data_IF_458035815400
#
_entry.id   IF_458035815400
#
_cell.length_a   1.000
_cell.length_b   1.000
_cell.length_c   1.000
_cell.angle_alpha   90.00
_cell.angle_beta   90.00
_cell.angle_gamma   90.00
#
_symmetry.space_group_name_H-M   'P 1'
#
loop_
_entity.id
_entity.type
_entity.pdbx_description
1 polymer ?
#
# COMPACT_ATOMS: atom_id res chain seq x y z
N UNK A 1 21.32 0.25 19.16
CA UNK A 1 22.04 1.12 17.36
C UNK A 1 20.20 1.28 17.72
N UNK A 2 19.64 1.11 17.78
CA UNK A 2 18.00 1.41 17.13
C UNK A 2 17.37 2.57 17.65
N UNK A 3 17.47 2.84 19.68
CA UNK A 3 17.04 3.50 20.10
C UNK A 3 17.79 5.37 19.37
N UNK A 4 18.80 5.07 19.01
CA UNK A 4 19.25 6.57 18.39
C UNK A 4 19.08 6.90 17.45
N UNK A 5 18.08 5.51 16.27
CA UNK A 5 17.69 5.65 15.10
C UNK A 5 16.87 6.26 15.04
N UNK A 6 15.79 6.05 16.13
CA UNK A 6 14.32 6.44 16.19
C UNK A 6 14.49 8.08 16.94
N UNK A 7 15.64 8.48 17.66
CA UNK A 7 16.00 9.78 18.05
C UNK A 7 16.38 10.82 16.92
N UNK A 8 16.71 10.23 15.99
CA UNK A 8 16.87 10.81 14.83
C UNK A 8 16.12 11.30 13.84
N UNK A 9 15.55 10.67 13.87
CA UNK A 9 13.94 10.15 13.27
C UNK A 9 13.43 11.11 13.83
N UNK A 10 12.99 11.68 14.89
CA UNK A 10 12.32 11.64 15.57
C UNK A 10 12.44 13.75 15.28
N UNK A 11 14.06 13.42 15.41
CA UNK A 11 15.00 14.98 15.17
C UNK A 11 14.00 15.74 13.94
N UNK A 12 14.56 14.95 12.60
CA UNK A 12 14.05 15.13 11.25
C UNK A 12 12.54 15.42 10.80
N UNK A 13 12.11 14.84 11.86
CA UNK A 13 10.63 15.25 11.51
C UNK A 13 10.04 16.19 12.31
N UNK A 14 10.80 16.86 13.29
CA UNK A 14 10.45 17.95 14.05
C UNK A 14 11.04 18.95 13.30
N UNK A 15 11.83 19.14 12.42
CA UNK A 15 13.14 19.99 11.57
C UNK A 15 12.22 20.29 10.17
N UNK A 16 11.81 19.12 9.61
CA UNK A 16 10.36 19.14 8.62
C UNK A 16 9.22 19.63 8.48
N UNK A 17 8.64 20.14 7.54
CA UNK A 17 7.32 20.90 7.26
C UNK A 17 6.92 19.62 5.58
N UNK A 18 7.85 19.67 5.00
CA UNK A 18 8.01 18.46 3.95
C UNK A 18 8.41 17.33 3.94
N UNK A 19 7.75 16.31 4.49
CA UNK A 19 7.99 14.89 4.65
C UNK A 19 6.63 13.67 3.66
N UNK A 20 7.23 13.27 3.03
CA UNK A 20 7.05 12.12 1.92
C UNK A 20 6.85 10.78 2.53
N UNK A 21 5.64 10.17 3.06
CA UNK A 21 5.69 8.68 3.05
C UNK A 21 5.65 7.61 2.27
N UNK A 22 6.57 6.83 1.76
CA UNK A 22 6.33 5.87 1.07
C UNK A 22 6.13 4.29 1.28
N UNK A 23 4.95 3.59 1.12
CA UNK A 23 4.51 2.46 2.16
C UNK A 23 4.23 1.28 1.57
N UNK A 24 4.60 -0.02 1.78
CA UNK A 24 3.68 -1.09 1.58
C UNK A 24 3.09 -2.23 2.52
N UNK A 25 2.91 -3.23 2.14
CA UNK A 25 1.86 -4.82 2.60
C UNK A 25 2.62 -4.38 4.45
N UNK A 26 3.72 -4.35 4.36
CA UNK A 26 4.04 -4.54 5.63
C UNK A 26 4.10 -3.21 6.78
N UNK A 27 3.24 -2.61 6.28
CA UNK A 27 2.57 -1.63 7.50
C UNK A 27 0.97 -1.37 7.71
N UNK A 28 0.58 -2.75 7.08
CA UNK A 28 -0.73 -3.15 7.39
C UNK A 28 -0.78 -4.58 8.29
N UNK A 29 0.89 -5.16 8.33
CA UNK A 29 0.49 -6.37 9.58
C UNK A 29 0.74 -6.22 10.59
N UNK A 30 0.65 -5.17 11.32
CA UNK A 30 0.42 -4.92 12.31
C UNK A 30 -1.35 -4.28 12.56
N UNK A 31 -2.22 -4.37 11.75
CA UNK A 31 -3.48 -4.19 11.87
C UNK A 31 -4.51 -5.30 11.48
N UNK A 32 -3.48 -6.58 11.08
CA UNK A 32 -3.61 -8.27 10.97
C UNK A 32 -3.99 -8.58 9.58
N UNK A 33 -3.68 -7.95 8.53
CA UNK A 33 -3.43 -8.11 6.84
C UNK A 33 -2.06 -8.78 6.94
N UNK A 34 -1.73 -10.07 6.23
CA UNK A 34 -0.92 -10.50 6.13
C UNK A 34 -0.07 -9.89 4.88
N UNK A 35 1.39 -9.82 4.98
CA UNK A 35 1.83 -8.99 3.97
C UNK A 35 2.17 -10.63 2.66
N UNK A 36 2.65 -9.88 1.46
CA UNK A 36 2.65 -10.73 0.64
C UNK A 36 3.72 -12.20 0.31
N UNK A 37 4.75 -11.44 1.03
CA UNK A 37 5.58 -12.32 1.18
C UNK A 37 7.17 -12.81 1.98
N UNK A 38 6.43 -12.97 3.35
CA UNK A 38 6.65 -12.71 4.84
C UNK A 38 6.53 -14.69 4.71
N UNK A 39 7.38 -15.11 5.96
CA UNK A 39 7.03 -16.69 5.72
C UNK A 39 5.08 -16.74 5.89
N UNK A 40 4.38 -16.07 6.63
CA UNK A 40 3.61 -16.27 6.76
C UNK A 40 2.03 -15.36 5.81
N UNK A 41 3.01 -15.14 4.79
CA UNK A 41 2.46 -14.16 3.83
C UNK A 41 2.03 -14.76 2.68
N UNK A 42 1.04 -14.21 1.76
CA UNK A 42 0.10 -14.40 0.76
C UNK A 42 0.52 -15.55 -0.28
N UNK A 43 1.94 -15.71 -0.62
CA UNK A 43 2.30 -16.43 -1.40
C UNK A 43 2.95 -17.74 -0.83
N UNK A 44 3.04 -17.83 0.50
CA UNK A 44 3.43 -18.83 1.23
C UNK A 44 2.07 -20.00 1.40
N UNK A 45 0.55 -19.31 1.07
CA UNK A 45 -0.19 -20.04 1.59
C UNK A 45 -0.91 -20.76 0.83
N UNK A 46 -1.16 -21.84 1.19
CA UNK A 46 -1.64 -23.18 -0.05
C UNK A 46 -3.13 -22.62 -0.83
N UNK A 47 -3.23 -22.66 -1.87
CA UNK A 47 -4.05 -22.48 -2.74
C UNK A 47 -3.68 -23.49 -4.10
N UNK A 48 -4.91 -23.66 -5.18
CA UNK A 48 -4.96 -24.26 -6.49
C UNK A 48 -3.61 -23.70 -7.00
N UNK A 49 -3.58 -22.35 -7.03
CA UNK A 49 -2.24 -21.69 -8.06
C UNK A 49 -1.48 -20.76 -7.16
N UNK A 50 -0.33 -19.80 -7.63
CA UNK A 50 0.56 -19.16 -7.04
C UNK A 50 -0.02 -17.57 -6.82
N UNK A 51 -0.56 -17.05 -5.81
CA UNK A 51 -1.21 -15.66 -5.55
C UNK A 51 -1.14 -15.07 -6.92
N UNK A 52 0.26 -14.83 -6.87
CA UNK A 52 1.00 -13.93 -8.01
C UNK A 52 0.50 -14.58 -9.64
N UNK A 53 -0.03 -15.42 -9.92
CA UNK A 53 -1.03 -16.27 -10.85
C UNK A 53 -2.21 -15.67 -10.55
N UNK A 54 -3.35 -15.83 -10.28
CA UNK A 54 -4.48 -15.66 -9.72
C UNK A 54 -4.38 -13.92 -9.55
N UNK A 55 -3.63 -13.31 -9.11
CA UNK A 55 -3.62 -12.02 -9.22
C UNK A 55 -3.51 -11.13 -10.68
N UNK A 56 -3.56 -11.93 -11.95
CA UNK A 56 -2.97 -11.57 -13.16
C UNK A 56 -3.78 -11.22 -14.10
N UNK A 57 -3.83 -10.14 -14.74
CA UNK A 57 -5.57 -10.06 -15.48
C UNK A 57 -5.46 -11.01 -16.45
N UNK A 58 -4.50 -11.91 -16.79
CA UNK A 58 -4.93 -12.78 -17.81
C UNK A 58 -5.59 -14.19 -16.70
N UNK A 59 -5.76 -14.11 -16.12
CA UNK A 59 -6.15 -14.88 -14.78
C UNK A 59 -7.75 -14.43 -14.64
N UNK A 60 -7.30 -13.51 -14.42
CA UNK A 60 -8.92 -12.53 -13.58
C UNK A 60 -9.82 -12.91 -15.26
N UNK A 61 -9.06 -12.67 -16.49
CA UNK A 61 -10.19 -13.13 -17.54
C UNK A 61 -10.22 -14.15 -18.04
N UNK A 62 -9.49 -15.38 -17.99
CA UNK A 62 -9.73 -16.38 -18.31
C UNK A 62 -10.41 -17.58 -17.24
N UNK A 63 -10.51 -17.02 -15.94
CA UNK A 63 -11.00 -17.74 -14.94
C UNK A 63 -11.35 -17.02 -13.55
N UNK A 64 -12.40 -16.27 -14.28
CA UNK A 64 -12.97 -15.19 -13.05
C UNK A 64 -13.84 -15.67 -11.88
N UNK A 65 -14.36 -16.98 -12.22
CA UNK A 65 -14.85 -17.38 -10.88
C UNK A 65 -13.78 -18.45 -9.36
N UNK A 66 -12.84 -18.37 -10.31
CA UNK A 66 -11.39 -18.73 -9.09
C UNK A 66 -10.78 -17.24 -8.59
N UNK A 67 -11.00 -16.41 -9.70
CA UNK A 67 -10.28 -15.13 -9.28
C UNK A 67 -11.25 -14.45 -8.07
N UNK A 68 -12.50 -14.68 -7.65
CA UNK A 68 -13.30 -13.61 -7.34
C UNK A 68 -13.29 -14.67 -6.01
N UNK A 69 -13.41 -16.31 -5.99
CA UNK A 69 -12.84 -17.06 -4.68
C UNK A 69 -11.87 -16.87 -4.35
N UNK A 70 -10.83 -16.80 -4.58
CA UNK A 70 -9.48 -16.02 -3.71
C UNK A 70 -9.36 -14.62 -3.16
N UNK A 71 -10.26 -13.51 -4.38
CA UNK A 71 -10.36 -12.01 -3.91
C UNK A 71 -10.78 -11.92 -2.52
N UNK A 72 -11.96 -12.43 -2.46
CA UNK A 72 -12.98 -12.68 -1.39
C UNK A 72 -12.42 -13.39 -0.01
N UNK A 73 -11.67 -14.40 0.06
CA UNK A 73 -11.56 -14.93 1.07
C UNK A 73 -9.88 -14.30 1.52
N UNK A 74 -9.25 -13.32 0.55
CA UNK A 74 -7.22 -13.24 0.97
C UNK A 74 -7.58 -11.92 0.78
N UNK A 75 -8.06 -11.17 0.15
CA UNK A 75 -7.43 -9.62 0.01
C UNK A 75 -9.17 -8.69 0.10
N UNK A 76 -10.37 -9.02 0.62
CA UNK A 76 -11.53 -8.21 1.05
C UNK A 76 -12.19 -9.02 2.67
N UNK A 77 -11.72 -10.41 2.68
CA UNK A 77 -12.11 -11.39 3.75
C UNK A 77 -11.45 -10.60 5.06
N UNK A 78 -10.72 -9.59 5.44
CA UNK A 78 -9.94 -8.57 6.64
C UNK A 78 -11.02 -7.78 6.82
N UNK A 79 -11.50 -7.78 8.31
CA UNK A 79 -11.96 -6.72 9.09
C UNK A 79 -10.69 -6.12 9.88
N UNK A 80 -10.06 -4.90 9.34
CA UNK A 80 -8.81 -4.37 9.92
C UNK A 80 -8.98 -3.11 10.31
N UNK A 81 -8.48 -2.84 11.46
CA UNK A 81 -8.36 -1.27 11.70
C UNK A 81 -7.62 -0.98 11.53
N UNK A 82 -6.81 0.84 11.61
CA UNK A 82 -5.66 1.11 11.23
C UNK A 82 -4.89 1.38 12.65
N UNK A 83 -3.61 0.47 12.40
CA UNK A 83 -2.65 0.60 13.22
C UNK A 83 -2.05 1.97 14.05
N UNK A 84 -0.71 1.96 14.73
CA UNK A 84 -0.01 3.10 15.47
C UNK A 84 0.85 4.01 14.02
N UNK A 85 1.08 3.47 12.97
CA UNK A 85 1.68 3.60 12.37
C UNK A 85 1.04 4.31 10.61
N UNK A 86 -0.48 3.87 10.91
CA UNK A 86 -1.23 4.94 10.00
C UNK A 86 -1.61 6.12 10.64
N UNK A 87 -2.08 5.86 11.79
CA UNK A 87 -3.05 7.06 13.11
C UNK A 87 -1.68 8.05 13.13
N UNK A 88 -0.26 7.48 13.28
CA UNK A 88 0.76 8.75 13.21
C UNK A 88 1.41 9.30 11.67
N UNK A 89 0.95 8.61 10.98
CA UNK A 89 0.92 9.09 9.19
C UNK A 89 -0.39 10.77 9.26
N UNK A 90 -1.27 10.05 9.37
CA UNK A 90 -2.54 11.10 9.85
C UNK A 90 -2.48 12.03 10.62
N UNK A 91 -1.74 11.81 11.81
CA UNK A 91 -1.37 13.00 12.92
C UNK A 91 -0.40 14.30 11.94
N UNK A 92 0.90 13.61 11.77
CA UNK A 92 1.98 13.94 10.79
C UNK A 92 1.21 15.00 9.79
N UNK A 93 0.20 15.00 8.73
CA UNK A 93 -0.70 15.84 7.77
C UNK A 93 -1.39 16.56 8.41
N UNK A 94 -1.87 16.46 9.44
CA UNK A 94 -3.39 17.29 10.10
C UNK A 94 -2.15 18.23 10.87
N UNK A 95 -0.70 18.12 11.21
CA UNK A 95 0.06 19.15 11.96
C UNK A 95 0.97 19.77 10.96
N UNK A 96 0.69 19.41 9.59
CA UNK A 96 1.25 20.36 8.29
C UNK A 96 2.67 19.52 7.89
N UNK A 97 3.29 18.45 8.77
CA UNK A 97 4.63 18.18 8.25
C UNK A 97 4.16 16.92 7.41
N UNK A 98 3.66 15.98 7.43
CA UNK A 98 3.13 15.02 6.43
C UNK A 98 2.60 15.92 4.50
N UNK A 99 3.02 15.54 3.29
CA UNK A 99 2.29 16.24 2.54
C UNK A 99 2.25 15.02 1.62
N UNK A 100 2.18 13.71 1.64
CA UNK A 100 1.48 12.77 0.53
C UNK A 100 2.00 11.33 1.27
N UNK A 101 1.17 10.76 1.70
CA UNK A 101 1.39 9.25 1.86
C UNK A 101 1.11 8.49 0.09
N UNK A 102 2.36 7.88 -0.25
CA UNK A 102 2.58 6.81 -1.35
C UNK A 102 2.15 5.54 -0.64
N UNK A 103 1.01 4.65 -1.42
CA UNK A 103 1.25 3.68 -0.91
C UNK A 103 0.65 2.30 -2.18
N UNK A 104 1.53 1.02 -1.84
CA UNK A 104 1.20 0.31 -2.49
C UNK A 104 0.09 -0.56 -2.34
N UNK A 105 -0.21 -0.30 -0.83
CA UNK A 105 -1.50 -0.97 -0.15
C UNK A 105 -2.93 -0.72 -0.53
N UNK A 106 -4.01 -1.79 -1.08
CA UNK A 106 -5.43 -1.53 -1.62
C UNK A 106 -6.20 -1.43 -0.22
N UNK A 107 -5.86 -1.35 1.04
CA UNK A 107 -6.61 -2.07 1.93
C UNK A 107 -7.67 -0.78 2.61
N UNK A 108 -6.98 0.47 1.97
CA UNK A 108 -7.70 1.87 2.58
C UNK A 108 -7.21 2.15 4.06
N UNK A 109 -6.81 1.34 4.34
CA UNK A 109 -6.22 1.66 5.93
C UNK A 109 -5.90 2.99 6.27
N UNK A 110 -4.58 3.99 5.27
CA UNK A 110 -4.46 4.90 5.85
C UNK A 110 -5.81 6.15 5.62
N UNK A 111 -6.37 6.33 4.98
CA UNK A 111 -8.08 7.15 4.85
C UNK A 111 -8.60 6.51 5.99
N UNK A 112 -8.50 5.38 6.66
CA UNK A 112 -9.84 5.01 7.54
C UNK A 112 -8.78 5.46 8.62
N UNK A 113 -8.00 6.07 8.86
CA UNK A 113 -6.95 6.60 9.99
C UNK A 113 -7.02 8.05 9.94
N UNK A 114 -7.81 8.61 9.05
CA UNK A 114 -8.06 10.50 8.28
C UNK A 114 -7.14 10.93 7.86
N UNK A 115 -5.85 10.40 6.91
CA UNK A 115 -5.21 10.65 6.03
C UNK A 115 -5.69 10.83 4.94
N UNK A 116 -5.42 12.09 4.36
CA UNK A 116 -6.43 12.78 3.26
C UNK A 116 -5.46 12.75 1.80
N UNK A 117 -4.82 13.52 1.93
CA UNK A 117 -3.45 12.81 0.35
C UNK A 117 -2.74 11.60 0.56
N UNK A 118 -3.38 10.74 -0.04
CA UNK A 118 -3.28 9.55 -0.21
C UNK A 118 -3.05 8.56 -1.40
N UNK A 119 -2.08 8.35 -2.51
CA UNK A 119 -1.82 7.87 -3.43
C UNK A 119 -1.67 6.54 -3.73
N UNK A 120 -2.46 5.88 -3.74
CA UNK A 120 -2.97 4.62 -4.31
C UNK A 120 -2.00 3.93 -5.30
N UNK A 121 -1.20 3.42 -5.12
CA UNK A 121 -0.28 3.32 -6.73
C UNK A 121 -1.03 2.07 -7.35
N UNK A 122 -1.19 1.21 -6.59
CA UNK A 122 -2.29 -0.31 -7.09
C UNK A 122 -3.81 -0.16 -6.32
N UNK A 123 -4.30 1.16 -6.55
CA UNK A 123 -5.76 1.51 -6.72
C UNK A 123 -6.33 0.84 -5.27
N UNK A 124 -7.81 0.64 -4.96
CA UNK A 124 -8.15 -0.09 -4.09
C UNK A 124 -9.19 -1.07 -3.67
N UNK A 125 -9.48 -2.13 -2.84
CA UNK A 125 -10.70 -2.85 -2.57
C UNK A 125 -11.40 -2.44 -2.55
N UNK A 126 -11.51 -1.38 -1.74
CA UNK A 126 -12.88 -0.71 -1.51
C UNK A 126 -13.57 0.12 -2.69
N UNK A 127 -13.45 -0.06 -3.98
CA UNK A 127 -14.03 0.59 -4.97
C UNK A 127 -14.24 -0.29 -6.59
N UNK A 128 -15.04 -0.61 -6.81
CA UNK A 128 -14.95 -1.57 -7.98
C UNK A 128 -16.03 -0.43 -9.01
N UNK A 129 -15.85 -1.02 -10.22
CA UNK A 129 -16.50 -0.55 -11.09
C UNK A 129 -16.77 -1.49 -12.65
N UNK A 130 -18.50 -1.59 -13.08
CA UNK A 130 -18.25 -2.32 -14.15
C UNK A 130 -17.60 -1.80 -15.56
N UNK A 131 -17.11 -2.71 -15.90
CA UNK A 131 -16.43 -2.42 -16.76
C UNK A 131 -16.74 -1.69 -18.44
N UNK A 132 -18.48 -2.17 -18.13
CA UNK A 132 -18.93 -1.62 -19.36
C UNK A 132 -19.67 -0.28 -19.28
N UNK A 133 -20.09 0.27 -18.17
CA UNK A 133 -20.73 1.35 -18.26
C UNK A 133 -20.40 2.11 -16.95
N UNK A 134 -19.32 1.53 -16.40
CA UNK A 134 -18.48 2.51 -15.77
C UNK A 134 -19.76 2.77 -13.72
N UNK A 135 -20.55 2.13 -13.83
CA UNK A 135 -21.30 2.32 -12.41
C UNK A 135 -20.00 1.46 -11.52
N UNK A 136 -20.41 2.41 -10.17
CA UNK A 136 -19.34 2.39 -9.16
C UNK A 136 -20.47 0.88 -8.05
N UNK A 137 -19.39 0.12 -7.74
CA UNK A 137 -20.06 -1.02 -6.13
C UNK A 137 -18.80 -0.26 -5.26
N UNK A 138 -19.70 -0.86 -4.03
CA UNK A 138 -18.44 -0.40 -3.09
C UNK A 138 -17.91 -2.22 -3.01
N UNK A 139 -17.19 -2.49 -2.07
CA UNK A 139 -16.80 -3.40 -1.17
C UNK A 139 -17.66 -4.73 -0.66
N UNK A 140 -18.73 -4.38 -0.21
CA UNK A 140 -19.62 -4.98 0.51
C UNK A 140 -20.84 -5.42 -0.76
N UNK A 141 -20.36 -4.70 -1.97
CA UNK A 141 -21.38 -5.59 -2.99
C UNK A 141 -20.80 -6.93 -3.46
N UNK A 142 -19.57 -6.79 -3.87
CA UNK A 142 -18.54 -7.76 -4.29
C UNK A 142 -18.44 -9.01 -2.61
N UNK A 143 -18.58 -8.61 -1.50
CA UNK A 143 -18.39 -9.08 -0.15
C UNK A 143 -19.15 -10.38 0.17
N UNK A 144 -20.13 -9.38 -0.11
CA UNK A 144 -21.72 -10.02 -0.41
C UNK A 144 -22.45 -11.56 -0.72
N UNK A 145 -21.60 -10.72 -2.15
CA UNK A 145 -22.17 -11.63 -3.63
C UNK A 145 -21.53 -12.95 -3.85
N UNK A 146 -22.06 -13.72 -4.76
CA UNK A 146 -21.82 -15.07 -5.14
C UNK A 146 -20.77 -14.77 -6.62
N UNK A 147 -20.10 -16.20 -6.70
CA UNK A 147 -19.24 -16.17 -7.92
C UNK A 147 -18.66 -15.03 -8.69
N UNK A 148 -19.21 -14.85 -10.05
CA UNK A 148 -18.30 -13.32 -10.79
C UNK A 148 -19.42 -12.45 -10.06
N UNK A 149 -19.43 -11.06 -9.75
CA UNK A 149 -19.66 -10.09 -9.87
C UNK A 149 -20.51 -9.17 -11.22
N UNK A 150 -21.71 -9.34 -11.17
CA UNK A 150 -22.24 -9.10 -12.41
C UNK A 150 -22.84 -7.46 -12.08
N UNK A 151 -22.70 -6.43 -13.17
CA UNK A 151 -23.48 -4.86 -13.17
C UNK A 151 -24.97 -5.17 -13.06
N UNK A 152 -25.93 -4.93 -12.11
CA UNK A 152 -27.54 -4.94 -11.60
C UNK A 152 -27.67 -3.86 -13.12
N UNK A 153 -26.86 -3.18 -13.65
CA UNK A 153 -27.48 -1.76 -14.56
C UNK A 153 -27.53 -2.04 -16.31
N UNK A 154 -26.26 -3.03 -16.28
CA UNK A 154 -26.40 -3.29 -17.54
C UNK A 154 -25.45 -4.91 -18.04
N UNK A 155 -25.46 -5.67 -16.93
CA UNK A 155 -25.29 -7.06 -17.21
C UNK A 155 -23.67 -7.19 -17.22
N UNK A 156 -22.81 -6.60 -17.21
CA UNK A 156 -21.25 -6.35 -17.64
C UNK A 156 -20.41 -6.71 -16.65
N UNK A 157 -19.40 -7.22 -16.40
CA UNK A 157 -18.66 -7.77 -15.48
C UNK A 157 -17.78 -6.51 -14.72
N UNK A 158 -18.09 -6.74 -13.72
CA UNK A 158 -17.66 -5.44 -12.33
C UNK A 158 -16.54 -5.88 -11.79
N UNK A 159 -15.17 -4.98 -12.25
CA UNK A 159 -13.79 -5.10 -12.08
C UNK A 159 -13.54 -4.57 -10.86
N UNK A 160 -12.52 -4.98 -9.55
CA UNK A 160 -11.95 -3.93 -8.48
C UNK A 160 -10.92 -3.81 -9.25
N UNK A 161 -11.40 -1.92 -8.79
CA UNK A 161 -10.20 -0.68 -9.20
C UNK A 161 -8.91 -1.13 -8.42
N UNK A 162 -8.54 -2.42 -8.52
CA UNK A 162 -7.07 -3.01 -8.01
C UNK A 162 -6.29 -3.10 -9.54
N UNK A 163 -5.40 -2.40 -9.56
CA UNK A 163 -4.15 -3.08 -10.27
C UNK A 163 -3.71 -4.73 -10.00
N UNK A 164 -3.53 -4.84 -10.98
CA UNK A 164 -3.51 -6.89 -11.15
C UNK A 164 -1.68 -6.98 -12.01
N UNK A 165 -1.16 -7.82 -11.48
CA UNK A 165 0.11 -7.78 -12.26
C UNK A 165 -0.33 -7.87 -14.08
N UNK A 166 0.62 -7.73 -14.71
CA UNK A 166 0.26 -7.37 -16.12
C UNK A 166 -0.57 -6.33 -16.94
N UNK A 167 -1.17 -5.55 -15.68
CA UNK A 167 -1.62 -3.78 -15.65
C UNK A 167 -0.84 -2.92 -15.58
N UNK A 168 -1.03 -1.73 -16.36
CA UNK A 168 -0.03 -0.77 -16.06
C UNK A 168 -0.98 0.11 -15.11
N UNK A 169 0.22 0.74 -14.92
CA UNK A 169 -0.41 2.08 -13.26
C UNK A 169 -0.46 3.13 -13.66
N UNK A 170 -1.56 3.61 -12.65
CA UNK A 170 -2.12 5.32 -13.19
C UNK A 170 -1.40 6.04 -13.08
N UNK A 171 -1.11 6.99 -14.74
CA UNK A 171 -0.07 7.53 -15.16
C UNK A 171 0.14 9.09 -14.46
N UNK A 172 -1.28 9.45 -13.92
CA UNK A 172 -1.52 10.63 -12.93
C UNK A 172 -1.29 10.86 -11.70
N UNK A 173 -1.26 9.05 -11.06
CA UNK A 173 -0.89 9.36 -9.87
C UNK A 173 0.73 8.98 -9.47
N UNK A 174 1.18 7.85 -10.41
CA UNK A 174 2.81 7.77 -10.77
C UNK A 174 2.96 9.31 -11.14
N UNK A 175 2.36 10.22 -12.05
CA UNK A 175 3.22 11.57 -11.92
C UNK A 175 3.44 12.68 -10.54
N UNK A 176 2.22 12.21 -10.09
CA UNK A 176 2.16 12.80 -8.67
C UNK A 176 2.70 12.45 -7.51
N UNK A 177 3.13 11.23 -7.43
CA UNK A 177 4.04 10.52 -6.67
C UNK A 177 5.48 11.05 -6.83
N UNK A 178 5.70 10.91 -8.12
CA UNK A 178 7.22 11.37 -8.59
C UNK A 178 7.37 12.90 -7.93
N UNK A 179 6.31 13.84 -8.42
CA UNK A 179 6.61 15.54 -7.67
C UNK A 179 6.75 15.68 -6.22
N UNK A 180 5.61 14.85 -5.24
CA UNK A 180 6.10 14.62 -3.61
C UNK A 180 7.51 13.78 -3.54
N UNK A 181 7.62 12.92 -4.14
CA UNK A 181 9.30 12.25 -3.67
C UNK A 181 10.03 13.71 -3.97
N UNK A 182 10.41 14.02 -5.35
CA UNK A 182 11.43 14.70 -5.54
C UNK A 182 11.27 16.18 -5.06
N UNK A 183 10.52 16.80 -4.29
CA UNK A 183 10.48 17.54 -3.37
C UNK A 183 10.60 17.54 -2.40
N UNK A 184 10.39 16.43 -1.63
CA UNK A 184 10.59 16.11 -0.45
C UNK A 184 11.75 16.37 0.45
N UNK A 185 11.79 17.35 1.78
CA UNK A 185 13.15 17.02 2.48
C UNK A 185 13.61 15.97 3.50
N UNK A 186 12.26 15.03 3.66
CA UNK A 186 12.45 13.74 4.46
C UNK A 186 11.06 13.27 3.43
N UNK A 187 12.26 12.09 3.06
CA UNK A 187 11.61 10.80 2.86
C UNK A 187 11.67 9.40 3.25
N UNK A 188 10.31 8.92 4.29
CA UNK A 188 10.21 7.77 4.58
C UNK A 188 9.71 6.35 4.11
N UNK A 189 10.60 5.59 4.17
CA UNK A 189 10.12 4.34 3.04
C UNK A 189 9.85 3.41 4.46
N UNK A 190 8.83 3.04 4.26
CA UNK A 190 8.62 1.30 5.43
C UNK A 190 7.04 0.79 5.04
N UNK A 191 7.44 -0.36 6.02
CA UNK A 191 7.32 -1.73 5.55
C UNK A 191 6.71 -2.32 3.99
N UNK A 192 7.84 -2.12 3.31
CA UNK A 192 7.98 -2.44 1.52
C UNK A 192 9.07 -3.43 1.50
N UNK A 193 9.10 -4.60 0.77
CA UNK A 193 10.58 -4.98 0.33
C UNK A 193 11.38 -4.28 -0.45
N UNK A 194 10.51 -3.44 -1.52
CA UNK A 194 10.75 -2.45 -2.75
C UNK A 194 11.77 -3.32 -3.59
N UNK A 195 10.92 -4.82 -4.05
CA UNK A 195 11.03 -5.70 -5.04
C UNK A 195 9.95 -5.46 -6.50
N UNK A 196 9.02 -4.78 -6.12
CA UNK A 196 7.59 -4.55 -6.93
C UNK A 196 8.18 -2.93 -7.91
N UNK A 197 8.31 -3.45 -9.11
CA UNK A 197 8.28 -2.33 -10.13
C UNK A 197 7.37 -2.61 -10.64
N UNK A 198 6.99 -0.97 -11.27
CA UNK A 198 7.44 0.17 -11.18
C UNK A 198 7.60 1.02 -9.96
N UNK A 199 6.79 0.65 -8.61
CA UNK A 199 6.10 1.59 -7.54
C UNK A 199 7.86 1.16 -6.76
N UNK A 200 8.90 -0.02 -6.74
CA UNK A 200 9.87 0.49 -6.36
C UNK A 200 10.91 1.23 -6.81
N UNK A 201 11.13 1.74 -8.06
CA UNK A 201 11.44 2.42 -8.74
C UNK A 201 11.75 4.00 -8.13
N UNK A 202 10.20 4.34 -8.13
CA UNK A 202 9.43 5.70 -7.73
C UNK A 202 10.87 6.86 -6.78
N UNK A 203 11.18 5.55 -5.39
CA UNK A 203 12.21 6.43 -4.52
C UNK A 203 13.38 6.99 -5.11
N UNK A 204 14.20 6.61 -6.33
CA UNK A 204 14.92 6.82 -7.27
C UNK A 204 15.23 7.91 -7.69
N UNK A 205 13.84 8.73 -7.38
CA UNK A 205 13.34 10.28 -7.82
C UNK A 205 13.75 11.05 -6.72
N UNK A 206 14.14 10.64 -5.20
CA UNK A 206 14.38 11.54 -4.98
C UNK A 206 15.54 12.00 -4.52
N UNK A 207 15.52 13.55 -4.57
CA UNK A 207 16.54 14.48 -4.11
C UNK A 207 17.78 14.76 -3.35
N UNK A 208 16.98 14.56 -1.84
CA UNK A 208 17.21 15.20 -0.73
C UNK A 208 18.43 14.27 0.48
N UNK A 209 18.51 14.47 1.15
CA UNK A 209 19.12 13.86 2.12
C UNK A 209 19.08 13.46 3.26
N UNK A 210 18.03 12.88 3.52
CA UNK A 210 17.01 12.30 4.67
C UNK A 210 16.28 11.41 4.32
N UNK A 211 16.83 9.82 3.67
CA UNK A 211 15.76 8.97 3.45
C UNK A 211 15.95 7.95 4.53
N UNK A 212 15.05 7.72 5.08
CA UNK A 212 15.16 6.86 5.84
C UNK A 212 14.41 5.70 5.30
N UNK A 213 14.91 4.49 5.97
CA UNK A 213 14.13 3.10 6.06
C UNK A 213 13.55 2.78 7.32
N UNK A 214 12.19 2.05 7.21
CA UNK A 214 11.56 1.83 8.52
C UNK A 214 11.00 0.36 7.96
N UNK A 215 11.55 -0.76 8.40
CA UNK A 215 11.51 -2.34 7.82
C UNK A 215 11.87 -3.26 9.35
N UNK A 216 10.98 -4.56 9.13
CA UNK A 216 11.52 -5.94 10.46
C UNK A 216 12.37 -6.30 9.85
N UNK A 217 12.76 -6.25 8.34
CA UNK A 217 13.55 -6.77 7.57
C UNK A 217 14.49 -6.03 6.74
N UNK A 218 16.18 -6.20 6.83
CA UNK A 218 16.71 -5.45 5.92
C UNK A 218 16.46 -5.58 3.87
N UNK A 219 17.02 -4.56 3.46
CA UNK A 219 16.07 -4.41 2.23
C UNK A 219 17.89 -4.37 1.11
N UNK A 220 17.79 -4.99 -0.16
CA UNK A 220 18.86 -4.21 -0.97
C UNK A 220 18.50 -2.60 -1.59
N UNK A 221 17.72 -2.05 -0.78
CA UNK A 221 18.28 -0.43 -0.47
C UNK A 221 18.88 0.20 0.77
N UNK A 222 18.83 -0.77 1.42
CA UNK A 222 19.65 -0.28 3.04
C UNK A 222 20.96 0.38 2.84
N UNK A 223 22.03 0.39 2.15
CA UNK A 223 22.68 0.81 1.61
C UNK A 223 22.59 2.37 1.00
N UNK A 224 21.75 2.81 0.70
CA UNK A 224 21.59 4.03 -0.04
C UNK A 224 20.68 5.09 0.96
N UNK A 225 20.21 4.16 2.49
CA UNK A 225 19.31 5.27 2.98
C UNK A 225 20.26 5.79 3.88
N UNK A 226 20.00 7.11 4.04
CA UNK A 226 20.84 8.10 5.14
C UNK A 226 20.58 7.22 6.45
N UNK A 227 19.15 6.68 7.06
CA UNK A 227 19.15 5.96 8.17
C UNK A 227 18.11 5.15 8.36
N UNK A 228 18.54 4.19 8.39
CA UNK A 228 18.02 2.54 8.36
C UNK A 228 17.35 2.46 9.83
N UNK A 229 16.14 2.06 10.38
CA UNK A 229 15.69 1.90 11.69
C UNK A 229 14.99 0.36 11.47
N UNK A 230 15.31 -0.67 12.35
CA UNK A 230 14.88 -1.64 12.04
C UNK A 230 13.98 -2.02 13.26
N UNK A 231 12.67 -2.74 12.58
CA UNK A 231 11.83 -2.78 13.30
C UNK A 231 10.16 -2.54 12.68
N UNK A 232 9.02 -3.27 13.47
CA UNK A 232 8.04 -2.67 12.88
C UNK A 232 7.64 -1.49 13.34
N UNK A 233 6.58 -1.09 12.36
CA UNK A 233 6.76 0.14 11.61
C UNK A 233 5.85 0.86 12.67
N UNK A 234 4.38 0.11 13.04
CA UNK A 234 3.91 0.82 14.10
C UNK A 234 4.44 0.69 15.61
N UNK A 235 5.26 0.15 16.48
CA UNK A 235 5.54 0.08 17.23
C UNK A 235 7.26 1.13 17.29
N UNK A 236 7.79 1.54 15.98
CA UNK A 236 8.52 2.50 15.81
C UNK A 236 7.83 3.90 15.73
N UNK A 237 6.66 3.95 15.40
CA UNK A 237 5.96 5.38 14.97
C UNK A 237 5.52 5.19 16.30
N UNK A 238 4.85 4.63 17.25
CA UNK A 238 4.27 4.80 18.20
C UNK A 238 5.30 5.80 19.40
N UNK A 239 6.96 5.63 19.36
CA UNK A 239 7.59 6.44 20.03
C UNK A 239 8.05 7.53 19.24
N UNK A 240 7.42 7.49 18.18
CA UNK A 240 7.69 9.72 17.76
C UNK A 240 6.85 10.24 18.33
#
# INVERSE_FOLDING_TARGET
MAKKGIERLKQWIEESDNIVFFGGAGVSTESGIPDFRSVDGLYHQKYDYPSETILSHTFYRNKPEEFYRFYRDKLIGFEAEPNQAHKKLAQWEQDGKLKAVITQNIDGLHQAAGSRKVLELHGSTLRNYCEHCGKFFDVEDIRNGEGVPVCDACGGPVKPDVVLYEEGLDQDVLSEAVQFIKNADVLIIGGTSLVVYPAAGLIDYYRGNKLVLVNKTPTARDGVADLVVQGAIGEIFGQL
#
